data_IF_841894121605
#
_entry.id   IF_841894121605
#
_cell.length_a   1.000
_cell.length_b   1.000
_cell.length_c   1.000
_cell.angle_alpha   90.00
_cell.angle_beta   90.00
_cell.angle_gamma   90.00
#
_symmetry.space_group_name_H-M   'P 1'
#
loop_
_entity.id
_entity.type
_entity.pdbx_description
1 polymer ?
#
# COMPACT_ATOMS: atom_id res chain seq x y z
N UNK A 1 2.35 -10.04 12.11
CA UNK A 1 2.53 -10.10 10.67
C UNK A 1 1.62 -10.70 10.14
N UNK A 2 0.21 -10.54 10.28
CA UNK A 2 -0.86 -11.38 10.03
C UNK A 2 -2.32 -10.66 9.20
N UNK A 3 -2.17 -9.38 8.74
CA UNK A 3 -3.56 -9.19 8.69
C UNK A 3 -3.64 -9.14 6.15
N UNK A 4 -3.04 -9.98 5.94
CA UNK A 4 -3.43 -10.09 4.52
C UNK A 4 -3.64 -11.43 4.06
N UNK A 5 -3.47 -12.53 4.94
CA UNK A 5 -3.75 -13.96 4.33
C UNK A 5 -5.69 -14.40 4.63
N UNK A 6 -6.37 -13.25 4.50
CA UNK A 6 -8.12 -13.44 4.39
C UNK A 6 -8.15 -13.83 2.83
N UNK A 7 -7.37 -13.54 2.07
CA UNK A 7 -8.14 -13.77 0.47
C UNK A 7 -7.30 -15.34 -0.08
N UNK A 8 -6.73 -16.17 0.94
CA UNK A 8 -6.08 -17.94 0.99
C UNK A 8 -7.72 -18.27 1.05
N UNK A 9 -7.81 -19.42 0.13
CA UNK A 9 -8.76 -20.99 0.44
C UNK A 9 -7.87 -21.66 1.56
N UNK A 10 -8.43 -22.89 1.40
CA UNK A 10 -8.40 -23.77 2.28
C UNK A 10 -7.18 -24.61 1.75
N UNK A 11 -6.42 -24.11 0.93
CA UNK A 11 -5.62 -24.68 -0.33
C UNK A 11 -4.55 -24.38 -0.11
N UNK A 12 -4.35 -22.49 0.72
CA UNK A 12 -3.29 -21.60 0.67
C UNK A 12 -3.39 -20.94 -0.60
N UNK A 13 -4.50 -20.96 -1.89
CA UNK A 13 -4.32 -20.54 -3.06
C UNK A 13 -5.21 -19.16 -3.05
N UNK A 14 -4.66 -18.33 -3.62
CA UNK A 14 -5.29 -16.74 -3.72
C UNK A 14 -6.74 -16.52 -4.11
N UNK A 15 -7.78 -16.33 -3.66
CA UNK A 15 -8.83 -16.38 -4.26
C UNK A 15 -9.26 -15.01 -5.10
N UNK A 16 -8.21 -13.89 -5.00
CA UNK A 16 -8.22 -12.62 -5.55
C UNK A 16 -8.18 -12.59 -7.34
N UNK A 17 -8.73 -11.90 -7.79
CA UNK A 17 -8.38 -12.30 -9.46
C UNK A 17 -7.15 -11.51 -9.58
N UNK A 18 -6.13 -12.31 -10.89
CA UNK A 18 -5.30 -12.41 -10.59
C UNK A 18 -5.07 -10.58 -11.84
N UNK A 19 -3.99 -9.63 -11.40
CA UNK A 19 -3.61 -8.96 -12.45
C UNK A 19 -4.60 -7.21 -12.43
N UNK A 20 -5.16 -7.43 -11.28
CA UNK A 20 -5.84 -5.99 -10.45
C UNK A 20 -4.22 -4.93 -10.23
N UNK A 21 -5.11 -3.84 -10.80
CA UNK A 21 -4.15 -2.50 -9.94
C UNK A 21 -4.23 -2.16 -8.27
N UNK A 22 -3.73 -1.83 -7.97
CA UNK A 22 -2.85 -1.88 -6.21
C UNK A 22 -2.57 -0.47 -5.93
N UNK A 23 -2.96 0.40 -5.41
CA UNK A 23 -2.28 1.36 -4.74
C UNK A 23 -1.89 1.39 -3.30
N UNK A 24 -0.90 1.47 -2.98
CA UNK A 24 -0.12 1.45 -1.22
C UNK A 24 -0.23 2.57 -0.70
N UNK A 25 -1.15 3.01 0.17
CA UNK A 25 -1.06 4.11 1.59
C UNK A 25 -0.05 3.39 2.66
N UNK A 26 0.50 4.08 3.38
CA UNK A 26 1.16 3.84 4.81
C UNK A 26 1.28 5.20 5.60
N UNK A 27 0.75 5.68 6.42
CA UNK A 27 1.06 6.15 7.56
C UNK A 27 1.47 5.69 8.38
N UNK A 28 2.11 6.75 9.32
CA UNK A 28 2.28 6.26 10.63
C UNK A 28 3.52 7.50 11.14
N UNK A 29 2.75 7.59 12.51
CA UNK A 29 3.03 8.69 13.14
C UNK A 29 4.15 8.77 13.84
N UNK A 30 5.19 7.78 14.17
CA UNK A 30 6.94 7.89 14.10
C UNK A 30 7.26 6.97 13.34
N UNK A 31 8.56 7.41 12.84
CA UNK A 31 9.24 6.57 11.77
C UNK A 31 9.00 5.98 10.69
N UNK A 32 9.46 6.78 9.71
CA UNK A 32 9.68 6.58 8.08
C UNK A 32 10.03 5.96 7.85
N UNK A 33 11.06 5.09 8.21
CA UNK A 33 11.58 3.75 7.68
C UNK A 33 10.99 2.83 7.74
N UNK A 34 10.37 2.50 9.32
CA UNK A 34 9.73 1.49 9.34
C UNK A 34 8.61 1.73 8.40
N UNK A 35 7.61 2.44 8.81
CA UNK A 35 6.70 2.61 7.76
C UNK A 35 7.07 2.53 6.03
N UNK A 36 8.00 2.50 5.13
CA UNK A 36 8.82 2.22 4.41
C UNK A 36 8.91 0.70 4.24
N UNK A 37 9.10 -0.07 5.57
CA UNK A 37 9.65 -1.40 5.56
C UNK A 37 8.10 -2.36 5.38
N UNK A 38 6.86 -1.76 6.17
CA UNK A 38 5.86 -1.84 6.23
C UNK A 38 4.95 -1.98 4.51
N UNK A 39 5.29 -0.85 3.73
CA UNK A 39 5.10 -0.47 2.42
C UNK A 39 5.59 -1.35 1.51
N UNK A 40 6.76 -1.58 1.73
CA UNK A 40 7.37 -2.58 0.89
C UNK A 40 7.40 -4.48 1.36
N UNK A 41 6.85 -4.76 2.42
CA UNK A 41 6.16 -6.19 2.92
C UNK A 41 4.95 -6.08 2.55
N UNK A 42 4.00 -5.41 2.54
CA UNK A 42 2.81 -5.43 1.85
C UNK A 42 2.86 -5.21 0.04
N UNK A 43 3.42 -4.77 -0.61
CA UNK A 43 4.25 -4.69 -2.28
C UNK A 43 4.22 -5.98 -2.33
N UNK A 44 5.57 -6.78 -1.56
CA UNK A 44 5.59 -7.61 -1.51
C UNK A 44 4.55 -8.85 -1.65
N UNK A 45 4.06 -8.81 -0.61
CA UNK A 45 3.07 -9.93 -0.80
C UNK A 45 1.83 -9.91 -1.50
N UNK A 46 0.84 -8.28 -2.15
CA UNK A 46 0.29 -8.70 -3.19
C UNK A 46 0.61 -8.89 -4.87
N UNK A 47 1.77 -8.56 -4.86
CA UNK A 47 2.71 -8.73 -6.23
C UNK A 47 3.07 -10.21 -6.00
N UNK A 48 3.67 -10.90 -5.37
CA UNK A 48 3.94 -12.39 -5.45
C UNK A 48 2.61 -13.67 -4.95
N UNK A 49 2.47 -13.24 -4.02
CA UNK A 49 1.49 -14.20 -3.59
C UNK A 49 -0.02 -14.37 -3.60
N UNK A 50 -0.65 -13.00 -4.49
CA UNK A 50 -1.82 -12.26 -4.78
C UNK A 50 -1.79 -12.08 -6.74
N UNK A 51 -0.39 -11.91 -6.97
CA UNK A 51 -0.70 -11.84 -8.61
C UNK A 51 -0.75 -10.27 -8.86
N UNK A 52 -1.01 -9.25 -8.13
CA UNK A 52 -1.53 -8.09 -8.74
C UNK A 52 -0.45 -7.56 -9.23
N UNK A 53 -0.90 -6.02 -10.34
CA UNK A 53 -0.20 -5.22 -9.95
C UNK A 53 0.39 -3.98 -9.53
N UNK A 54 1.06 -3.94 -8.90
CA UNK A 54 1.38 -2.51 -7.58
C UNK A 54 2.10 -1.32 -8.75
N UNK A 55 0.85 -0.38 -8.58
CA UNK A 55 1.19 0.45 -9.66
C UNK A 55 1.66 1.70 -8.54
N UNK A 56 1.58 1.94 -7.66
CA UNK A 56 2.50 2.49 -6.48
C UNK A 56 2.17 2.76 -5.11
N UNK A 57 3.53 3.52 -4.62
CA UNK A 57 3.08 3.39 -2.95
C UNK A 57 2.99 4.89 -2.14
N UNK A 58 2.94 5.49 -1.24
CA UNK A 58 2.41 6.53 -0.59
C UNK A 58 3.03 6.54 0.96
N UNK A 59 4.28 6.72 0.95
CA UNK A 59 4.53 6.69 2.48
C UNK A 59 4.66 7.72 3.37
N UNK A 60 4.01 8.23 4.34
CA UNK A 60 3.94 9.71 5.11
C UNK A 60 4.32 9.03 6.71
N UNK A 61 4.47 9.90 7.45
CA UNK A 61 5.32 9.59 8.52
C UNK A 61 4.71 11.12 9.60
N UNK A 62 5.51 11.19 10.88
CA UNK A 62 5.23 12.24 11.59
C UNK A 62 4.27 13.28 11.52
N UNK A 63 2.97 12.65 11.50
CA UNK A 63 1.93 13.36 12.22
C UNK A 63 0.53 12.27 12.49
N UNK A 64 0.02 12.78 13.42
CA UNK A 64 -1.23 11.82 14.03
C UNK A 64 -2.41 12.42 13.66
N UNK A 65 -2.43 14.01 13.02
CA UNK A 65 -3.35 14.67 13.22
C UNK A 65 -4.40 14.40 11.65
N UNK A 66 -5.57 14.23 12.21
CA UNK A 66 -6.47 14.25 10.57
C UNK A 66 -6.87 15.06 9.71
N UNK A 67 -6.48 14.62 8.35
CA UNK A 67 -6.40 15.66 7.14
C UNK A 67 -5.08 16.37 6.94
N UNK A 68 -4.06 15.83 7.78
CA UNK A 68 -2.48 17.05 7.18
C UNK A 68 -2.00 16.27 6.15
N UNK A 69 -2.27 15.24 5.60
CA UNK A 69 -1.74 14.85 3.95
C UNK A 69 -2.90 15.67 3.08
N UNK A 70 -3.48 16.18 3.15
CA UNK A 70 -4.03 16.78 2.13
C UNK A 70 -3.53 18.24 2.01
N UNK A 71 -3.40 19.20 2.55
CA UNK A 71 -1.82 19.92 2.83
C UNK A 71 -0.63 19.61 2.09
N UNK A 72 -0.23 18.65 1.75
CA UNK A 72 0.76 17.86 1.58
C UNK A 72 1.05 18.00 -0.28
N UNK A 73 1.77 18.85 -0.94
CA UNK A 73 1.61 19.02 -2.27
C UNK A 73 2.31 17.89 -3.05
N UNK A 74 3.25 17.86 -2.17
CA UNK A 74 4.03 16.22 -2.64
C UNK A 74 3.41 14.59 -2.59
N UNK A 75 2.59 14.59 -1.72
CA UNK A 75 1.83 13.50 -1.18
C UNK A 75 0.24 13.42 -2.32
N UNK A 76 -0.07 14.91 -2.46
CA UNK A 76 -1.48 14.85 -3.76
C UNK A 76 -0.45 14.83 -5.02
N UNK A 77 0.38 15.27 -5.42
CA UNK A 77 1.05 15.08 -6.45
C UNK A 77 1.63 13.74 -6.73
N UNK A 78 2.29 12.95 -5.72
CA UNK A 78 2.01 11.64 -6.15
C UNK A 78 0.70 10.48 -6.00
N UNK A 79 -0.43 11.21 -5.40
CA UNK A 79 -1.58 10.54 -5.40
C UNK A 79 -2.21 10.52 -6.86
N UNK A 80 -2.25 11.80 -7.48
CA UNK A 80 -2.57 12.16 -8.82
C UNK A 80 -1.72 11.09 -9.84
N UNK A 81 -0.02 10.65 -9.79
CA UNK A 81 0.46 10.11 -10.66
C UNK A 81 0.02 8.79 -10.18
N UNK A 82 -0.27 8.08 -9.31
CA UNK A 82 -0.91 7.21 -9.09
C UNK A 82 -1.77 6.61 -9.82
N UNK A 83 -2.96 7.66 -9.30
CA UNK A 83 -4.48 7.46 -9.48
C UNK A 83 -4.13 7.37 -11.36
N UNK A 84 -3.52 8.37 -11.98
CA UNK A 84 -3.88 8.31 -13.46
C UNK A 84 -3.54 6.76 -13.89
N UNK A 85 -2.92 5.79 -13.34
CA UNK A 85 -2.30 4.30 -13.53
C UNK A 85 -3.36 3.33 -13.20
N UNK A 86 -4.00 3.97 -12.59
CA UNK A 86 -5.39 2.71 -11.54
C UNK A 86 -6.41 2.96 -12.80
#
# INVERSE_FOLDING_TARGET
MDRLYCFLDGGMKSTMPKGKKVAIAVTCMSGLEGAKGVADWIEKVWAKYYGQEVVGKIVRGASSAPGDAAGDAEVMKQAQAIGAKL
#
